data_IF_169287121958
#
_entry.id   IF_169287121958
#
_cell.length_a   1.000
_cell.length_b   1.000
_cell.length_c   1.000
_cell.angle_alpha   90.00
_cell.angle_beta   90.00
_cell.angle_gamma   90.00
#
_symmetry.space_group_name_H-M   'P 1'
#
loop_
_entity.id
_entity.type
_entity.pdbx_description
1 polymer ?
#
# COMPACT_ATOMS: atom_id res chain seq x y z
N UNK A 1 19.83 -2.38 -41.86
CA UNK A 1 19.72 -1.70 -41.02
C UNK A 1 18.42 -2.14 -39.83
N UNK A 2 19.29 -2.54 -38.61
CA UNK A 2 18.15 -3.06 -38.02
C UNK A 2 17.58 -2.24 -36.89
N UNK A 3 15.88 -1.25 -36.99
CA UNK A 3 15.38 -0.93 -36.18
C UNK A 3 15.90 -0.86 -34.59
N UNK A 4 16.22 -0.64 -33.89
CA UNK A 4 15.96 -0.95 -32.35
C UNK A 4 14.74 -0.42 -32.07
N UNK A 5 13.92 -1.43 -31.76
CA UNK A 5 12.27 -0.87 -31.17
C UNK A 5 12.79 -0.38 -29.90
N UNK A 6 13.35 0.10 -29.47
CA UNK A 6 13.39 1.16 -28.09
C UNK A 6 12.14 1.09 -27.73
N UNK A 7 11.08 0.57 -26.97
CA UNK A 7 10.17 0.84 -25.95
C UNK A 7 10.29 2.06 -25.13
N UNK A 8 9.65 3.17 -25.21
CA UNK A 8 9.59 4.20 -24.50
C UNK A 8 9.52 3.21 -23.01
N UNK A 9 10.82 3.49 -21.84
CA UNK A 9 10.59 3.34 -21.09
C UNK A 9 9.30 3.52 -20.04
N UNK A 10 8.60 2.75 -20.17
CA UNK A 10 7.29 2.56 -19.21
C UNK A 10 8.09 3.26 -17.63
N UNK A 11 8.25 4.66 -16.99
CA UNK A 11 8.88 5.48 -16.76
C UNK A 11 7.66 5.20 -15.10
N UNK A 12 8.65 3.99 -13.61
CA UNK A 12 7.62 3.61 -12.66
C UNK A 12 6.68 5.05 -12.03
N UNK A 13 5.74 4.47 -12.04
CA UNK A 13 4.92 5.66 -11.24
C UNK A 13 5.74 6.61 -10.43
N UNK A 14 5.90 8.03 -9.58
CA UNK A 14 6.18 8.51 -8.88
C UNK A 14 6.01 8.14 -7.23
N UNK A 15 7.00 7.53 -7.00
CA UNK A 15 6.86 7.19 -5.55
C UNK A 15 5.97 7.94 -4.68
N UNK A 16 6.08 9.22 -4.75
CA UNK A 16 4.99 9.70 -4.02
C UNK A 16 3.24 9.81 -4.38
N UNK A 17 2.82 9.36 -5.53
CA UNK A 17 1.99 8.70 -6.20
C UNK A 17 1.26 7.80 -5.74
N UNK A 18 2.10 6.56 -5.62
CA UNK A 18 2.02 5.21 -5.04
C UNK A 18 1.77 5.67 -3.43
N UNK A 19 2.58 5.97 -2.75
CA UNK A 19 2.29 6.39 -0.97
C UNK A 19 0.49 6.59 -1.08
N UNK A 20 0.74 7.78 -1.71
CA UNK A 20 -0.57 8.22 -1.72
C UNK A 20 -2.21 7.38 -2.21
N UNK A 21 -1.82 6.78 -3.04
CA UNK A 21 -3.03 5.79 -3.48
C UNK A 21 -2.99 4.67 -2.07
N UNK A 22 -1.89 4.13 -1.83
CA UNK A 22 -1.98 3.27 -0.92
C UNK A 22 -2.73 3.54 0.36
N UNK A 23 -2.36 5.03 0.98
CA UNK A 23 -3.23 5.84 2.03
C UNK A 23 -4.68 5.71 1.35
N UNK A 24 -5.26 6.28 0.35
CA UNK A 24 -6.10 6.42 0.00
C UNK A 24 -6.75 4.81 -0.03
N UNK A 25 -6.66 4.01 -0.25
CA UNK A 25 -7.27 2.67 -0.26
C UNK A 25 -7.12 2.02 1.66
N UNK A 26 -6.53 2.61 2.32
CA UNK A 26 -6.55 2.02 3.43
C UNK A 26 -7.13 2.76 3.86
N UNK A 27 -7.51 4.20 4.01
CA UNK A 27 -8.16 4.79 4.77
C UNK A 27 -9.83 4.58 3.75
N UNK A 28 -10.39 3.95 2.83
CA UNK A 28 -11.37 3.62 2.06
C UNK A 28 -11.64 2.14 2.65
N UNK A 29 -11.00 1.18 2.83
CA UNK A 29 -10.72 0.36 3.53
C UNK A 29 -11.57 0.26 4.87
N UNK A 30 -10.83 1.43 5.67
CA UNK A 30 -10.69 1.84 7.25
C UNK A 30 -12.52 2.29 7.85
N UNK A 31 -12.98 3.54 6.40
CA UNK A 31 -14.30 3.40 6.23
C UNK A 31 -15.43 2.68 6.09
N UNK A 32 -15.28 1.38 5.28
CA UNK A 32 -15.81 0.64 4.83
C UNK A 32 -16.30 -0.34 6.33
N UNK A 33 -14.66 -0.94 6.36
CA UNK A 33 -15.01 -1.65 7.85
C UNK A 33 -15.63 -1.17 9.13
N UNK A 34 -15.47 0.13 9.13
CA UNK A 34 -16.13 1.27 10.18
C UNK A 34 -17.59 1.08 9.89
N UNK A 35 -18.07 1.56 9.08
CA UNK A 35 -19.54 1.16 8.66
C UNK A 35 -20.36 -0.07 8.25
N UNK A 36 -19.51 -1.08 7.99
CA UNK A 36 -20.44 -1.95 7.76
C UNK A 36 -19.40 -3.46 7.95
N UNK A 37 -18.70 -3.43 9.00
CA UNK A 37 -17.38 -4.57 9.46
C UNK A 37 -17.16 -5.24 8.66
N UNK A 38 -16.93 -4.47 7.21
CA UNK A 38 -15.93 -5.37 6.25
C UNK A 38 -14.71 -5.80 6.68
N UNK A 39 -14.80 -6.71 7.04
CA UNK A 39 -13.39 -7.38 7.29
C UNK A 39 -12.48 -7.87 6.24
N UNK A 40 -13.04 -8.34 5.48
CA UNK A 40 -12.42 -8.53 3.76
C UNK A 40 -11.70 -8.04 3.65
N UNK A 41 -12.60 -7.12 3.08
CA UNK A 41 -12.29 -5.82 2.39
C UNK A 41 -11.35 -5.16 3.12
N UNK A 42 -11.28 -4.79 4.03
CA UNK A 42 -9.87 -4.51 5.25
C UNK A 42 -8.47 -5.27 4.78
N UNK A 43 -9.10 -6.19 4.74
CA UNK A 43 -7.96 -7.59 4.77
C UNK A 43 -7.16 -7.12 3.76
N UNK A 44 -8.15 -7.04 2.53
CA UNK A 44 -7.02 -7.09 1.24
C UNK A 44 -6.80 -5.98 0.58
N UNK A 45 -7.60 -4.84 1.72
CA UNK A 45 -6.45 -3.66 1.17
C UNK A 45 -4.99 -3.23 2.16
N UNK A 46 -5.22 -4.06 2.89
CA UNK A 46 -3.69 -4.53 3.79
C UNK A 46 -2.96 -5.15 3.00
N UNK A 47 -3.39 -6.24 2.26
CA UNK A 47 -2.75 -7.17 1.61
C UNK A 47 -1.66 -6.45 0.02
N UNK A 48 -2.65 -5.66 -0.36
CA UNK A 48 -2.47 -5.35 -1.15
C UNK A 48 -1.08 -4.06 -1.59
N UNK A 49 -1.41 -3.37 -0.08
CA UNK A 49 -0.51 -2.21 0.09
C UNK A 49 0.89 -2.72 0.91
N UNK A 50 0.85 -3.96 1.00
CA UNK A 50 1.53 -4.52 1.37
C UNK A 50 2.77 -4.92 0.05
N UNK A 51 1.83 -5.09 -0.97
CA UNK A 51 2.74 -6.06 -2.25
C UNK A 51 3.34 -4.84 -2.99
N UNK A 52 3.08 -4.00 -2.64
CA UNK A 52 3.04 -2.17 -3.66
C UNK A 52 3.85 -2.00 -2.87
N UNK A 53 3.92 -1.87 -1.32
CA UNK A 53 4.92 -1.55 -0.70
C UNK A 53 6.54 -2.22 -0.92
N UNK A 54 6.51 -4.05 -0.88
CA UNK A 54 7.61 -4.55 -1.03
C UNK A 54 8.10 -4.39 -2.64
N UNK A 55 7.30 -3.96 -3.86
CA UNK A 55 7.64 -3.47 -4.98
C UNK A 55 8.45 -2.04 -5.03
N UNK A 56 8.29 -1.05 -4.21
CA UNK A 56 8.73 0.38 -4.50
C UNK A 56 9.66 0.97 -2.96
N UNK A 57 10.27 -0.43 -2.32
CA UNK A 57 11.03 -0.49 -0.90
C UNK A 57 12.01 0.02 -1.89
N UNK A 58 12.74 -0.22 -2.61
CA UNK A 58 14.17 0.05 -3.15
C UNK A 58 14.25 1.10 -3.57
N UNK A 59 13.01 2.09 -4.05
CA UNK A 59 12.76 3.31 -4.45
C UNK A 59 12.75 4.28 -3.03
N UNK A 60 12.18 3.77 -1.82
CA UNK A 60 11.73 4.60 -1.12
C UNK A 60 13.02 5.40 -0.44
N UNK A 61 13.62 6.88 -0.22
CA UNK A 61 14.77 7.16 -0.12
C UNK A 61 14.84 6.66 1.37
N UNK A 62 15.99 6.40 1.96
CA UNK A 62 16.93 6.15 3.37
C UNK A 62 16.21 6.70 4.44
N UNK A 63 15.43 8.13 4.08
CA UNK A 63 15.42 9.26 5.07
C UNK A 63 13.76 9.53 5.62
N UNK A 64 12.69 8.24 5.42
CA UNK A 64 11.67 7.99 6.43
C UNK A 64 11.03 6.84 5.96
N UNK A 65 11.67 5.59 5.37
CA UNK A 65 10.43 4.80 5.18
C UNK A 65 9.87 4.01 6.28
N UNK A 66 10.30 4.24 7.02
CA UNK A 66 9.80 3.64 8.81
C UNK A 66 8.33 4.22 8.77
N UNK A 67 8.24 5.27 8.56
CA UNK A 67 6.78 6.12 8.96
C UNK A 67 5.83 5.25 8.06
N UNK A 68 5.37 5.11 6.90
CA UNK A 68 4.61 4.68 5.76
C UNK A 68 4.38 3.00 6.48
N UNK A 69 5.49 2.19 6.69
CA UNK A 69 5.54 0.86 6.60
C UNK A 69 5.02 0.69 8.69
N UNK A 70 5.52 1.47 9.48
CA UNK A 70 5.02 1.60 10.56
C UNK A 70 3.32 2.05 10.31
N UNK A 71 2.96 2.54 9.59
CA UNK A 71 1.27 3.01 9.88
C UNK A 71 0.73 1.92 9.20
N UNK A 72 0.81 1.57 8.19
CA UNK A 72 0.32 0.61 7.61
C UNK A 72 -0.01 -0.93 8.51
N UNK A 73 1.37 -1.29 9.49
CA UNK A 73 1.24 -2.23 10.55
C UNK A 73 0.35 -1.85 11.53
N UNK A 74 0.23 -0.46 12.17
CA UNK A 74 -0.58 -0.41 13.00
C UNK A 74 -2.36 -0.20 12.21
N UNK A 75 -2.23 -0.29 11.39
CA UNK A 75 -3.77 -0.02 10.31
C UNK A 75 -3.88 -1.66 10.29
N UNK A 76 -3.46 -2.23 10.34
CA UNK A 76 -3.25 -3.93 10.18
C UNK A 76 -3.91 -4.51 11.74
N UNK A 77 -2.93 -3.79 12.59
CA UNK A 77 -2.93 -4.76 13.76
C UNK A 77 -4.36 -4.35 14.64
N UNK A 78 -4.81 -2.66 14.43
CA UNK A 78 -5.82 -2.44 14.54
C UNK A 78 -6.79 -3.05 13.77
N UNK A 79 -7.31 -3.27 13.20
CA UNK A 79 -8.00 -4.32 12.31
C UNK A 79 -7.92 -5.88 13.35
N UNK A 80 -7.02 -6.70 13.42
CA UNK A 80 -7.02 -7.74 14.04
C UNK A 80 -7.65 -7.76 15.09
N UNK A 81 -7.01 -6.62 15.88
CA UNK A 81 -7.31 -6.35 17.46
C UNK A 81 -8.79 -6.44 17.78
N UNK A 82 -9.86 -5.30 16.69
CA UNK A 82 -11.26 -5.51 16.59
C UNK A 82 -11.79 -6.92 16.57
N UNK A 83 -11.26 -7.50 15.77
CA UNK A 83 -11.84 -9.10 15.32
C UNK A 83 -11.86 -10.37 16.39
N UNK A 84 -11.16 -9.64 17.59
CA UNK A 84 -10.95 -10.51 18.81
C UNK A 84 -9.42 -11.58 18.37
N UNK A 85 -8.98 -11.24 17.90
CA UNK A 85 -7.20 -12.21 17.71
C UNK A 85 -6.44 -11.23 18.52
N UNK A 86 -6.09 -12.27 18.89
CA UNK A 86 -4.55 -12.12 19.96
C UNK A 86 -3.76 -11.04 19.76
#
# INVERSE_FOLDING_TARGET
MSASTEMPGLDAPPVGELAAQMAATLCMAGLAYLAKDDVDSATMACDLVGAVFGQIGSRLSTQDPTSLGELVTELRMAIVRKRGGP
#
